data_IF_826908590883
#
_entry.id   IF_826908590883
#
_cell.length_a   1.000
_cell.length_b   1.000
_cell.length_c   1.000
_cell.angle_alpha   90.00
_cell.angle_beta   90.00
_cell.angle_gamma   90.00
#
_symmetry.space_group_name_H-M   'P 1'
#
loop_
_entity.id
_entity.type
_entity.pdbx_description
1 polymer ?
#
# COMPACT_ATOMS: atom_id res chain seq x y z
N UNK A 1 16.69 -10.74 9.03
CA UNK A 1 16.48 -9.23 9.08
C UNK A 1 14.49 -8.78 10.03
N UNK A 2 15.04 -8.62 10.82
CA UNK A 2 13.33 -8.81 11.61
C UNK A 2 12.13 -8.38 10.73
N UNK A 3 11.47 -9.21 10.38
CA UNK A 3 10.23 -9.63 9.25
C UNK A 3 8.95 -8.47 10.14
N UNK A 4 9.11 -8.10 11.19
CA UNK A 4 8.32 -6.88 11.60
C UNK A 4 8.57 -6.44 12.23
N UNK A 5 8.46 -4.93 12.42
CA UNK A 5 8.12 -3.52 13.54
C UNK A 5 6.46 -3.77 14.31
N UNK A 6 6.71 -4.12 15.69
CA UNK A 6 5.72 -3.88 17.08
C UNK A 6 5.39 -2.35 16.53
N UNK A 7 3.95 -2.00 16.62
CA UNK A 7 3.71 -0.95 17.12
C UNK A 7 2.88 -0.41 18.28
N UNK A 8 2.48 -1.28 18.73
CA UNK A 8 1.47 -1.55 19.95
C UNK A 8 1.15 -3.23 20.17
N UNK A 9 0.35 -3.68 21.33
CA UNK A 9 0.21 -5.16 22.12
C UNK A 9 -0.53 -5.68 20.31
N UNK A 10 -1.34 -4.80 19.80
CA UNK A 10 -2.26 -5.47 18.43
C UNK A 10 -1.82 -5.23 16.92
N UNK A 11 -1.02 -3.96 16.87
CA UNK A 11 -0.47 -3.83 15.49
C UNK A 11 1.31 -3.70 15.23
N UNK A 12 1.49 -4.33 13.97
CA UNK A 12 2.40 -4.36 13.63
C UNK A 12 2.47 -4.13 12.20
N UNK A 13 3.56 -3.42 11.95
CA UNK A 13 4.31 -3.50 10.22
C UNK A 13 4.79 -4.84 10.22
N UNK A 14 4.42 -5.84 8.96
CA UNK A 14 4.77 -6.76 8.76
C UNK A 14 4.62 -6.93 7.10
N UNK A 15 5.68 -7.55 6.73
CA UNK A 15 5.93 -7.77 5.27
C UNK A 15 4.83 -9.17 4.66
N UNK A 16 4.78 -9.52 5.87
CA UNK A 16 3.77 -11.22 5.27
C UNK A 16 2.44 -10.83 5.41
N UNK A 17 2.07 -9.42 6.03
CA UNK A 17 0.82 -8.95 6.24
C UNK A 17 -0.13 -8.35 4.84
N UNK A 18 -1.14 -8.07 4.80
CA UNK A 18 -1.91 -6.66 3.86
C UNK A 18 -1.20 -5.73 4.81
N UNK A 19 -0.91 -4.49 3.64
CA UNK A 19 -0.45 -2.87 4.45
C UNK A 19 -1.21 -2.62 5.18
N UNK A 20 -0.79 -1.70 6.35
CA UNK A 20 -1.52 -1.25 7.34
C UNK A 20 -2.05 0.27 6.18
N UNK A 21 -3.38 0.26 6.82
CA UNK A 21 -3.83 2.09 6.12
C UNK A 21 -4.00 2.67 6.94
N UNK A 22 -3.28 4.29 6.94
CA UNK A 22 -3.11 5.09 7.91
C UNK A 22 -4.25 6.62 6.95
N UNK A 23 -5.09 6.64 7.51
CA UNK A 23 -6.20 7.88 7.74
C UNK A 23 -5.10 9.07 7.95
N UNK A 24 -4.41 9.66 6.91
CA UNK A 24 -4.66 11.20 7.32
C UNK A 24 -5.60 12.12 7.44
N UNK A 25 -5.92 12.89 8.39
CA UNK A 25 -7.00 13.83 8.65
C UNK A 25 -6.28 15.21 8.63
N UNK A 26 -4.96 15.91 8.55
CA UNK A 26 -4.40 16.88 8.03
C UNK A 26 -5.42 18.12 8.43
N UNK A 27 -5.50 19.22 7.53
CA UNK A 27 -6.39 20.58 7.93
C UNK A 27 -7.95 19.87 7.22
N UNK A 28 -8.52 18.69 7.08
CA UNK A 28 -9.38 18.45 6.65
C UNK A 28 -11.06 19.09 7.70
N UNK A 29 -10.81 19.32 9.30
CA UNK A 29 -11.28 19.78 9.80
C UNK A 29 -11.85 21.14 9.95
N UNK A 30 -11.10 22.01 9.16
CA UNK A 30 -11.70 23.49 8.83
C UNK A 30 -11.45 24.13 10.28
N UNK A 31 -10.91 24.35 10.85
CA UNK A 31 -10.72 24.78 12.41
C UNK A 31 -11.83 24.26 13.26
N UNK A 32 -12.67 23.68 12.84
CA UNK A 32 -13.56 22.92 13.90
C UNK A 32 -13.09 21.59 14.88
N UNK A 33 -13.37 21.60 15.93
CA UNK A 33 -12.60 20.72 16.98
C UNK A 33 -14.18 19.05 16.46
N UNK A 34 -15.37 20.11 16.76
CA UNK A 34 -16.57 18.92 15.91
C UNK A 34 -16.33 18.20 15.01
N UNK A 35 -15.81 18.85 14.14
CA UNK A 35 -15.69 18.06 12.57
C UNK A 35 -13.88 16.71 12.62
N UNK A 36 -13.10 17.90 13.61
CA UNK A 36 -11.82 17.21 13.36
C UNK A 36 -12.50 15.44 14.32
N UNK A 37 -12.77 16.05 15.41
CA UNK A 37 -13.29 14.26 16.52
C UNK A 37 -14.40 13.75 15.49
N UNK A 38 -14.89 13.96 14.75
CA UNK A 38 -16.05 13.07 13.70
C UNK A 38 -14.87 12.49 12.76
N UNK A 39 -14.30 13.11 11.99
CA UNK A 39 -12.92 12.70 11.11
C UNK A 39 -12.48 11.79 11.37
N UNK A 40 -12.23 11.68 12.83
CA UNK A 40 -10.89 10.18 13.35
C UNK A 40 -12.15 9.37 13.36
N UNK A 41 -13.55 9.64 13.79
CA UNK A 41 -15.02 8.34 14.28
C UNK A 41 -14.99 7.78 12.75
N UNK A 42 -15.04 8.45 11.77
CA UNK A 42 -15.24 7.59 10.48
C UNK A 42 -14.39 7.37 9.77
N UNK A 43 -13.15 7.68 10.18
CA UNK A 43 -12.00 7.25 9.54
C UNK A 43 -11.67 5.80 10.79
N UNK A 44 -12.20 5.38 11.69
CA UNK A 44 -11.76 4.08 12.38
C UNK A 44 -13.24 3.35 11.77
N UNK A 45 -14.38 4.06 11.62
CA UNK A 45 -15.90 3.08 10.84
C UNK A 45 -15.02 2.64 9.14
N UNK A 46 -14.52 3.54 8.80
CA UNK A 46 -14.13 3.22 7.06
C UNK A 46 -12.74 1.77 6.99
N UNK A 47 -12.72 1.46 8.65
CA UNK A 47 -11.64 0.43 8.56
C UNK A 47 -10.44 0.70 8.58
N UNK A 48 -9.95 2.54 8.85
CA UNK A 48 -8.61 2.74 8.86
C UNK A 48 -7.81 2.14 10.03
N UNK A 49 -6.37 1.72 9.70
CA UNK A 49 -5.55 0.60 10.60
C UNK A 49 -4.93 1.24 11.72
N UNK A 50 -4.86 2.84 11.12
CA UNK A 50 -4.14 3.50 12.19
C UNK A 50 -5.12 5.14 11.63
N UNK A 51 -4.99 6.08 12.34
CA UNK A 51 -5.29 7.32 12.23
C UNK A 51 -4.06 8.52 12.41
N UNK A 52 -3.61 9.31 11.22
CA UNK A 52 -2.58 10.31 11.83
C UNK A 52 -3.28 11.46 11.80
N UNK A 53 -2.68 12.28 12.94
CA UNK A 53 -3.01 14.22 12.73
C UNK A 53 -2.06 14.47 12.45
N UNK A 54 -1.97 16.40 12.72
CA UNK A 54 -0.42 16.64 12.12
C UNK A 54 -0.72 17.74 13.29
N UNK A 55 0.86 17.95 14.29
CA UNK A 55 0.35 18.48 15.86
C UNK A 55 1.86 19.68 15.40
N UNK A 56 1.08 20.56 14.97
CA UNK A 56 2.30 22.00 15.05
C UNK A 56 0.69 23.35 15.33
N UNK A 57 1.91 24.80 15.91
CA UNK A 57 1.06 25.81 15.71
C UNK A 57 1.38 26.29 14.59
N UNK A 58 1.26 27.35 13.77
CA UNK A 58 1.66 28.00 12.75
C UNK A 58 3.30 29.00 12.89
N UNK A 59 3.56 28.79 14.42
CA UNK A 59 4.99 29.41 14.70
C UNK A 59 6.08 28.07 14.17
N UNK A 60 5.52 27.36 14.57
CA UNK A 60 6.61 25.98 14.18
C UNK A 60 6.91 25.76 13.01
N UNK A 61 6.05 26.11 12.50
CA UNK A 61 6.69 25.91 10.73
C UNK A 61 6.79 27.35 9.53
N UNK A 62 6.28 28.49 10.28
CA UNK A 62 6.75 29.80 9.52
C UNK A 62 6.77 30.82 10.06
N UNK A 63 7.23 31.97 10.30
CA UNK A 63 7.48 33.67 10.14
C UNK A 63 5.66 34.44 10.01
N UNK A 64 5.26 34.99 11.14
CA UNK A 64 4.27 36.01 10.62
C UNK A 64 5.02 37.03 9.92
N UNK A 65 4.16 37.31 8.29
CA UNK A 65 4.91 38.06 7.83
C UNK A 65 3.77 38.40 6.59
N UNK A 66 4.10 39.92 6.00
CA UNK A 66 3.24 40.20 4.54
C UNK A 66 4.41 40.27 3.83
N UNK A 67 5.47 39.83 3.78
CA UNK A 67 6.46 39.51 2.89
C UNK A 67 6.72 39.02 1.72
N UNK A 68 6.45 39.43 0.50
CA UNK A 68 6.28 38.63 -1.17
C UNK A 68 6.68 37.17 -0.83
N UNK A 69 7.71 37.18 0.06
CA UNK A 69 8.63 35.42 -0.02
C UNK A 69 7.78 34.69 1.22
N UNK A 70 6.99 35.24 2.13
CA UNK A 70 6.05 33.85 2.81
C UNK A 70 5.09 33.72 2.16
N UNK A 71 4.65 33.87 0.36
CA UNK A 71 3.34 33.97 -0.36
C UNK A 71 4.15 32.07 -1.28
N UNK A 72 3.02 31.37 -1.28
CA UNK A 72 3.37 29.96 -2.19
C UNK A 72 2.61 30.64 -3.52
N UNK A 73 3.60 30.10 -4.53
CA UNK A 73 4.35 30.45 -5.63
C UNK A 73 3.58 29.42 -6.86
N UNK A 74 3.01 28.72 -6.44
CA UNK A 74 2.25 27.38 -7.46
C UNK A 74 1.59 26.70 -6.75
N UNK A 75 0.96 25.85 -7.50
CA UNK A 75 0.15 24.60 -7.17
C UNK A 75 -1.12 24.72 -6.43
N UNK A 76 -2.09 24.16 -5.40
CA UNK A 76 -2.82 24.13 -5.15
C UNK A 76 -3.32 25.64 -4.38
N UNK A 77 -2.32 25.75 -3.28
CA UNK A 77 -2.40 26.91 -2.35
C UNK A 77 -1.54 27.99 -2.90
N UNK A 78 -1.42 28.46 -4.19
CA UNK A 78 -0.85 29.46 -5.14
C UNK A 78 -1.52 30.67 -4.37
N UNK A 79 -0.68 32.20 -4.21
CA UNK A 79 -0.83 33.39 -3.85
C UNK A 79 -1.58 33.26 -2.54
N UNK A 80 -1.08 31.83 -1.73
CA UNK A 80 -1.25 32.26 0.10
C UNK A 80 -0.66 31.99 0.23
N UNK A 81 -0.52 33.12 1.30
CA UNK A 81 0.49 33.43 2.98
C UNK A 81 0.17 31.95 3.59
N UNK A 82 1.79 31.82 3.54
CA UNK A 82 2.21 30.16 4.70
C UNK A 82 1.38 30.38 6.22
N UNK A 83 1.61 31.63 6.64
CA UNK A 83 1.06 31.84 8.18
C UNK A 83 -0.52 31.56 8.19
N UNK A 84 -1.00 32.45 6.80
CA UNK A 84 -2.30 32.19 7.33
C UNK A 84 -3.53 30.66 6.35
N UNK A 85 -2.15 29.89 5.70
CA UNK A 85 -2.56 28.23 4.95
C UNK A 85 -2.49 27.83 6.73
N UNK A 86 -1.66 28.12 7.69
CA UNK A 86 -0.79 26.87 8.29
C UNK A 86 -1.53 27.08 9.64
N UNK A 87 -2.44 28.65 10.05
CA UNK A 87 -3.75 28.77 10.74
C UNK A 87 -4.98 28.11 10.49
N UNK A 88 -5.04 28.11 9.21
CA UNK A 88 -6.24 27.41 9.02
C UNK A 88 -5.97 26.15 9.36
N UNK A 89 -5.31 25.59 8.62
CA UNK A 89 -5.27 23.97 8.60
C UNK A 89 -4.65 23.03 10.26
N UNK A 90 -3.65 23.88 11.15
CA UNK A 90 -3.53 23.21 11.98
C UNK A 90 -3.92 22.75 13.00
N UNK A 91 -4.03 21.67 13.74
CA UNK A 91 -4.91 20.70 15.42
C UNK A 91 -4.19 21.77 15.94
N UNK A 92 -4.75 22.41 16.77
CA UNK A 92 -4.63 23.13 17.86
C UNK A 92 -4.14 22.63 19.30
N UNK A 93 -3.09 22.40 19.88
CA UNK A 93 -2.95 21.30 20.90
C UNK A 93 -3.60 21.44 22.41
N UNK A 94 -4.49 22.16 22.22
CA UNK A 94 -5.45 22.25 23.08
C UNK A 94 -6.71 20.48 22.94
N UNK A 95 -6.86 20.69 21.35
CA UNK A 95 -7.97 19.32 21.14
C UNK A 95 -6.91 17.97 21.22
N UNK A 96 -5.60 17.79 21.32
CA UNK A 96 -5.13 16.57 21.42
C UNK A 96 -6.04 15.62 22.57
N UNK A 97 -5.67 16.20 23.72
CA UNK A 97 -6.24 15.60 24.96
C UNK A 97 -7.57 14.76 24.50
N UNK A 98 -8.64 15.48 23.77
CA UNK A 98 -10.04 14.78 23.14
C UNK A 98 -9.93 13.57 22.13
N UNK A 99 -9.25 14.03 21.55
CA UNK A 99 -8.44 13.09 20.18
C UNK A 99 -8.17 12.00 21.15
N UNK A 100 -7.00 11.60 21.62
CA UNK A 100 -6.42 10.47 22.40
C UNK A 100 -7.61 10.12 23.12
N UNK A 101 -8.35 10.96 23.94
CA UNK A 101 -9.12 10.19 24.93
C UNK A 101 -10.36 9.42 24.03
N UNK A 102 -10.48 9.98 22.82
CA UNK A 102 -11.29 9.42 21.46
C UNK A 102 -10.50 7.94 20.69
N UNK A 103 -9.40 8.40 20.61
CA UNK A 103 -9.15 6.97 19.96
C UNK A 103 -9.21 5.45 21.16
N UNK A 104 -8.53 6.04 21.99
CA UNK A 104 -8.74 4.78 23.44
C UNK A 104 -10.09 4.37 23.53
N UNK A 105 -11.25 4.97 23.70
CA UNK A 105 -12.55 4.85 23.36
C UNK A 105 -12.72 4.00 22.27
N UNK A 106 -12.34 4.26 21.45
CA UNK A 106 -12.42 3.43 19.55
C UNK A 106 -11.72 2.22 19.53
N UNK A 107 -10.70 2.06 20.37
CA UNK A 107 -9.94 0.90 20.61
C UNK A 107 -9.07 1.00 19.00
N UNK A 108 -8.43 2.91 18.29
CA UNK A 108 -7.74 2.85 17.52
C UNK A 108 -6.58 3.28 17.75
N UNK A 109 -5.37 3.12 17.25
CA UNK A 109 -4.07 3.85 17.17
C UNK A 109 -3.92 4.90 16.33
N UNK A 110 -4.41 6.34 17.51
CA UNK A 110 -4.13 7.87 16.86
C UNK A 110 -2.38 8.19 16.75
N UNK A 111 -1.80 8.65 16.51
CA UNK A 111 -0.75 8.91 15.95
C UNK A 111 -0.72 10.46 14.86
N UNK A 112 0.73 11.00 15.33
CA UNK A 112 0.86 12.03 14.66
C UNK A 112 2.07 12.55 13.84
N UNK A 113 2.28 13.50 13.04
CA UNK A 113 3.41 14.12 12.49
C UNK A 113 3.91 15.43 13.47
N UNK A 114 4.54 15.44 14.24
CA UNK A 114 5.51 17.02 14.88
C UNK A 114 5.89 17.62 13.72
N UNK A 115 5.67 19.14 14.15
CA UNK A 115 6.56 19.77 13.48
C UNK A 115 7.22 20.82 14.18
N UNK A 116 7.50 20.19 15.43
CA UNK A 116 8.49 21.08 16.40
C UNK A 116 9.09 20.10 17.54
N UNK A 117 10.15 20.54 18.25
CA UNK A 117 10.85 19.92 19.64
C UNK A 117 9.48 19.49 20.56
N UNK A 118 8.68 20.76 21.03
CA UNK A 118 7.67 20.61 21.88
C UNK A 118 6.29 20.16 21.21
N UNK A 119 5.92 20.16 20.20
CA UNK A 119 4.80 18.75 19.16
C UNK A 119 5.53 17.68 20.43
N UNK A 120 6.67 17.22 20.25
CA UNK A 120 7.38 15.93 20.37
C UNK A 120 6.20 15.68 21.73
N UNK A 121 7.07 16.69 22.47
CA UNK A 121 6.96 17.03 24.21
C UNK A 121 5.06 16.35 24.63
N UNK A 122 4.65 17.52 23.56
CA UNK A 122 3.23 17.05 23.74
C UNK A 122 2.53 15.58 23.74
N UNK A 123 3.25 14.92 22.34
CA UNK A 123 2.92 13.89 22.46
C UNK A 123 3.50 12.63 22.74
N UNK A 124 4.47 12.52 23.45
CA UNK A 124 5.10 12.03 24.63
C UNK A 124 4.12 11.72 25.99
N UNK A 125 3.09 12.79 26.38
CA UNK A 125 2.52 13.17 27.46
C UNK A 125 0.88 12.58 27.07
N UNK A 126 0.56 11.92 25.69
CA UNK A 126 -0.63 11.30 25.39
C UNK A 126 0.21 10.01 24.88
N UNK A 127 1.49 9.74 24.83
CA UNK A 127 2.06 8.64 25.16
C UNK A 127 1.56 7.43 23.76
N UNK A 128 1.93 8.35 22.66
CA UNK A 128 1.77 8.09 20.96
C UNK A 128 2.48 6.89 21.18
N UNK A 129 1.91 5.28 20.23
CA UNK A 129 3.09 4.34 19.79
C UNK A 129 3.71 5.02 18.70
N UNK A 130 3.50 5.74 17.91
CA UNK A 130 4.47 5.77 16.64
C UNK A 130 4.69 7.08 16.17
N UNK A 131 5.55 8.09 15.37
CA UNK A 131 6.28 9.18 15.07
C UNK A 131 5.84 8.69 13.64
N UNK A 132 5.41 9.85 12.83
CA UNK A 132 5.24 10.89 11.25
C UNK A 132 6.70 11.66 11.41
N UNK A 133 7.28 11.57 10.43
CA UNK A 133 8.81 12.67 9.88
C UNK A 133 7.97 13.04 8.62
N UNK A 134 7.57 14.43 8.25
CA UNK A 134 6.86 14.34 6.87
C UNK A 134 8.31 15.06 6.27
N UNK A 135 8.34 14.94 4.60
CA UNK A 135 9.42 15.03 3.73
C UNK A 135 10.13 16.52 4.14
N UNK A 136 9.17 17.28 4.28
CA UNK A 136 9.93 18.83 3.72
C UNK A 136 10.57 18.58 5.79
N UNK A 137 10.25 18.12 6.52
CA UNK A 137 11.04 18.16 7.93
C UNK A 137 12.28 17.11 8.25
N UNK A 138 12.44 16.55 7.01
CA UNK A 138 13.67 15.50 7.10
C UNK A 138 15.54 16.19 7.17
N UNK A 139 14.98 16.82 6.88
CA UNK A 139 16.54 18.02 6.83
C UNK A 139 16.74 18.94 8.54
N UNK A 140 15.57 18.85 9.34
CA UNK A 140 15.57 19.40 10.61
C UNK A 140 15.91 18.27 11.30
N UNK A 141 17.11 18.39 11.69
CA UNK A 141 18.13 17.29 12.30
C UNK A 141 18.00 17.29 13.79
N UNK A 142 17.51 18.51 14.46
CA UNK A 142 16.81 18.57 15.76
C UNK A 142 15.94 18.07 16.01
N UNK A 143 14.58 18.09 14.84
CA UNK A 143 13.58 17.28 15.34
C UNK A 143 13.64 16.15 15.11
N UNK A 144 14.53 15.41 14.16
CA UNK A 144 14.77 14.26 14.04
C UNK A 144 15.39 13.29 14.83
N UNK A 145 16.46 14.36 15.49
CA UNK A 145 16.95 13.74 16.83
C UNK A 145 16.22 13.63 18.04
N UNK A 146 15.38 14.47 18.42
CA UNK A 146 13.94 14.46 19.53
C UNK A 146 13.45 12.99 18.90
N UNK A 147 12.66 13.09 18.16
CA UNK A 147 12.03 12.45 17.89
C UNK A 147 12.55 10.18 17.96
N UNK A 148 13.85 10.44 17.42
CA UNK A 148 14.60 9.35 17.33
C UNK A 148 15.12 8.87 18.61
N UNK A 149 14.98 9.75 19.72
CA UNK A 149 15.98 9.44 21.27
C UNK A 149 14.48 9.38 21.85
N UNK A 150 13.17 8.95 21.60
CA UNK A 150 12.08 8.41 22.07
C UNK A 150 12.01 6.72 21.81
N UNK A 151 12.82 6.11 20.79
CA UNK A 151 13.41 4.91 20.81
C UNK A 151 11.88 4.14 19.55
N UNK A 152 10.85 4.96 19.72
CA UNK A 152 9.43 4.31 19.01
C UNK A 152 9.55 4.50 17.41
N UNK A 153 8.65 3.20 17.18
CA UNK A 153 8.91 3.65 15.52
C UNK A 153 8.38 4.63 14.44
N UNK A 154 9.43 5.12 13.89
CA UNK A 154 9.30 6.42 12.91
C UNK A 154 9.02 5.92 11.10
N UNK A 155 8.07 6.44 10.72
CA UNK A 155 7.28 6.47 9.07
C UNK A 155 8.20 7.90 9.01
N UNK A 156 8.97 7.88 7.76
CA UNK A 156 9.63 8.84 7.04
C UNK A 156 9.19 8.90 5.43
N UNK A 157 8.39 10.08 5.49
CA UNK A 157 8.40 10.55 3.81
C UNK A 157 9.63 10.93 3.44
N UNK A 158 9.51 10.81 1.75
CA UNK A 158 10.78 10.68 0.94
C UNK A 158 10.51 12.20 -0.21
N UNK A 159 8.98 12.56 -0.39
CA UNK A 159 8.72 13.25 -1.68
C UNK A 159 9.60 14.23 -1.84
N UNK A 160 9.52 15.00 -0.90
CA UNK A 160 10.57 16.40 -1.27
C UNK A 160 12.24 16.32 -0.69
N UNK A 161 12.99 14.85 -0.35
CA UNK A 161 14.40 14.87 0.05
C UNK A 161 15.27 14.27 -1.29
N UNK A 162 16.02 14.62 -0.99
CA UNK A 162 17.50 13.46 -2.08
C UNK A 162 17.75 12.48 -1.10
N UNK A 163 18.52 11.79 -1.95
CA UNK A 163 18.75 10.11 -1.12
C UNK A 163 20.12 10.72 0.19
N UNK A 164 20.74 11.46 -0.54
CA UNK A 164 21.70 11.83 0.73
C UNK A 164 20.86 12.61 1.94
N UNK A 165 20.03 13.22 1.54
CA UNK A 165 19.35 13.86 2.74
C UNK A 165 18.69 12.94 3.53
N UNK A 166 17.83 11.81 2.62
CA UNK A 166 17.36 10.45 3.15
C UNK A 166 18.53 10.15 4.34
N UNK A 167 19.53 9.40 3.43
CA UNK A 167 20.57 8.69 4.49
C UNK A 167 21.28 9.30 5.39
N UNK A 168 21.53 10.47 5.34
CA UNK A 168 21.46 11.67 6.67
C UNK A 168 20.83 11.35 8.01
N UNK A 169 19.47 11.47 7.42
CA UNK A 169 18.35 11.32 8.60
C UNK A 169 18.31 9.71 9.33
N UNK A 170 18.79 9.08 8.19
CA UNK A 170 18.80 7.48 8.64
C UNK A 170 19.61 7.18 9.33
N UNK A 171 20.93 7.84 8.88
CA UNK A 171 22.06 7.24 10.18
C UNK A 171 22.09 8.51 11.27
N UNK A 172 21.43 9.47 11.29
CA UNK A 172 20.74 9.66 12.54
C UNK A 172 19.84 8.69 13.90
N UNK A 173 18.96 8.74 12.70
CA UNK A 173 17.75 7.85 13.58
C UNK A 173 18.50 6.73 14.07
N UNK A 174 19.05 6.10 13.37
CA UNK A 174 20.18 4.48 13.65
C UNK A 174 20.51 4.31 14.46
N UNK A 175 21.37 5.60 15.46
CA UNK A 175 22.44 6.13 16.55
C UNK A 175 21.39 5.45 17.75
N UNK A 176 19.91 5.66 17.58
CA UNK A 176 19.50 5.19 18.53
C UNK A 176 18.81 4.12 18.38
N UNK A 177 17.98 3.83 17.18
CA UNK A 177 17.02 2.05 17.00
C UNK A 177 16.80 2.23 15.51
N UNK A 178 16.66 0.83 14.79
CA UNK A 178 16.66 0.59 13.88
C UNK A 178 14.87 0.27 13.06
N UNK A 179 13.69 0.77 14.02
CA UNK A 179 11.95 1.04 13.64
C UNK A 179 12.00 1.63 12.75
N UNK A 180 12.45 1.56 11.49
CA UNK A 180 11.85 2.81 10.57
C UNK A 180 11.34 2.00 9.29
N UNK A 181 10.47 2.69 8.86
CA UNK A 181 9.55 2.53 7.97
C UNK A 181 9.87 3.47 7.27
N UNK A 182 10.02 3.52 5.60
CA UNK A 182 10.68 4.87 4.63
C UNK A 182 9.07 4.58 3.52
N UNK A 183 8.68 5.95 3.19
CA UNK A 183 7.34 6.06 2.45
C UNK A 183 7.75 6.73 1.36
N UNK A 184 7.81 5.92 0.03
CA UNK A 184 7.67 6.75 -1.11
C UNK A 184 6.49 7.95 -1.19
N UNK A 185 6.56 8.88 -1.48
CA UNK A 185 5.41 10.36 -1.49
C UNK A 185 6.22 10.66 -2.66
N UNK A 186 5.52 11.40 -3.50
CA UNK A 186 5.38 12.43 -4.33
C UNK A 186 4.45 13.90 -3.75
N UNK A 187 5.65 14.68 -3.49
CA UNK A 187 4.93 16.14 -2.34
C UNK A 187 4.36 17.21 -3.74
N UNK A 188 3.14 16.31 -4.81
CA UNK A 188 2.48 17.33 -5.32
C UNK A 188 0.92 17.32 -4.73
N UNK A 189 0.04 17.94 -4.79
CA UNK A 189 -1.02 18.30 -3.88
C UNK A 189 -2.50 18.86 -4.57
N UNK A 190 -2.81 18.45 -5.70
CA UNK A 190 -2.64 16.61 -6.07
C UNK A 190 -1.74 16.46 -6.55
N UNK A 191 -1.07 15.11 -7.04
CA UNK A 191 -0.48 14.34 -7.84
C UNK A 191 -1.28 13.43 -9.08
N UNK A 192 -0.60 13.77 -10.04
CA UNK A 192 -0.99 13.08 -11.44
C UNK A 192 -1.09 11.61 -11.06
N UNK A 193 -1.63 10.97 -11.70
CA UNK A 193 -1.22 9.54 -11.95
C UNK A 193 -0.51 8.97 -12.48
N UNK A 194 0.08 10.06 -13.45
CA UNK A 194 1.49 9.96 -14.45
C UNK A 194 2.39 10.03 -14.08
N UNK A 195 1.71 10.82 -12.70
CA UNK A 195 3.47 11.40 -12.06
C UNK A 195 3.36 10.81 -10.42
N UNK A 196 2.83 9.77 -10.20
CA UNK A 196 2.76 8.71 -8.51
C UNK A 196 4.28 7.90 -8.46
N UNK A 197 4.78 7.52 -9.93
CA UNK A 197 6.24 7.28 -10.06
C UNK A 197 6.30 5.86 -8.74
N UNK A 198 4.96 5.26 -8.88
CA UNK A 198 4.87 3.76 -7.33
C UNK A 198 6.04 2.96 -8.27
N UNK A 199 6.93 2.72 -8.85
CA UNK A 199 8.25 1.73 -9.38
C UNK A 199 9.28 2.66 -8.66
N UNK A 200 9.58 4.12 -8.23
CA UNK A 200 10.09 4.14 -6.94
C UNK A 200 10.17 3.55 -5.99
N UNK A 201 9.16 2.93 -5.26
CA UNK A 201 9.33 1.19 -4.45
C UNK A 201 10.08 0.53 -4.15
N UNK A 202 10.27 0.11 -5.75
CA UNK A 202 11.35 -0.91 -6.02
C UNK A 202 12.84 -0.29 -5.64
N UNK A 203 12.51 0.89 -6.10
CA UNK A 203 14.03 1.99 -6.20
C UNK A 203 14.79 1.70 -4.26
N UNK A 204 13.68 2.26 -3.72
CA UNK A 204 13.90 2.37 -2.37
C UNK A 204 13.64 1.05 -1.45
N UNK A 205 13.75 0.06 -2.39
CA UNK A 205 13.71 -1.02 -1.20
C UNK A 205 15.11 -1.86 -1.98
N UNK A 206 15.25 -1.26 -2.96
CA UNK A 206 16.57 -1.60 -3.49
C UNK A 206 17.90 -0.94 -2.88
N UNK A 207 17.49 0.31 -2.23
CA UNK A 207 18.84 1.30 -2.48
C UNK A 207 18.67 1.12 -0.33
N UNK A 208 17.50 1.09 0.60
CA UNK A 208 17.31 0.75 1.75
C UNK A 208 17.45 -0.46 2.24
N UNK A 209 18.20 -1.63 1.97
CA UNK A 209 17.44 -3.04 2.22
C UNK A 209 17.20 -3.27 3.24
N UNK A 210 17.52 -2.73 4.44
CA UNK A 210 17.20 -3.10 6.11
C UNK A 210 16.02 -2.30 6.95
N UNK A 211 15.13 -1.69 5.75
CA UNK A 211 13.95 -0.63 5.97
C UNK A 211 12.86 -1.28 5.41
N UNK A 212 11.88 -1.16 6.21
CA UNK A 212 10.08 -1.35 5.24
C UNK A 212 9.70 -0.25 4.37
N UNK A 213 9.55 -0.73 3.48
CA UNK A 213 9.39 0.68 2.19
C UNK A 213 7.55 0.48 2.62
N UNK A 214 6.76 1.51 2.41
CA UNK A 214 5.66 2.02 2.39
C UNK A 214 5.09 3.37 1.02
N UNK A 215 4.31 3.45 1.37
CA UNK A 215 3.35 4.99 0.27
C UNK A 215 2.90 5.94 0.69
N UNK A 216 2.88 6.80 0.77
CA UNK A 216 2.22 8.09 0.80
C UNK A 216 1.51 8.52 -0.30
N UNK A 217 0.12 8.51 -0.92
CA UNK A 217 -0.04 8.62 -1.94
C UNK A 217 -1.21 9.88 -1.48
N UNK A 218 -0.88 11.22 -2.43
CA UNK A 218 -1.68 12.04 -2.94
C UNK A 218 -2.50 12.43 -4.32
N UNK A 219 -2.43 10.97 -4.99
CA UNK A 219 -3.26 10.97 -5.84
C UNK A 219 -4.92 11.37 -5.71
N UNK A 220 -5.80 11.55 -6.47
CA UNK A 220 -7.09 12.06 -6.09
C UNK A 220 -7.92 10.49 -6.04
N UNK A 221 -7.34 9.36 -6.25
CA UNK A 221 -8.19 8.14 -6.04
C UNK A 221 -7.31 7.10 -5.08
N UNK A 222 -7.08 5.86 -5.36
CA UNK A 222 -6.87 4.98 -5.00
C UNK A 222 -6.04 4.07 -5.25
N UNK A 223 -5.64 4.18 -6.99
CA UNK A 223 -5.41 3.06 -7.39
C UNK A 223 -4.03 3.28 -7.66
N UNK A 224 -3.12 4.05 -7.13
CA UNK A 224 -1.66 4.38 -6.99
C UNK A 224 -1.82 3.47 -5.55
N UNK A 225 -2.25 3.53 -4.39
CA UNK A 225 -2.60 2.40 -3.64
C UNK A 225 -2.34 1.32 -3.44
N UNK A 226 -3.27 0.93 -4.28
CA UNK A 226 -3.70 -0.53 -4.69
C UNK A 226 -2.61 -1.16 -5.52
N UNK A 227 -1.97 -0.42 -6.55
CA UNK A 227 -0.91 -0.69 -6.99
C UNK A 227 0.19 -1.31 -5.99
N UNK A 228 0.69 -0.34 -5.39
CA UNK A 228 1.82 -0.30 -4.18
C UNK A 228 1.57 -1.76 -3.56
N UNK A 229 0.32 -1.95 -3.21
CA UNK A 229 -0.16 -3.54 -2.35
C UNK A 229 0.56 -4.12 -3.17
N UNK A 230 0.88 -4.92 -4.77
CA UNK A 230 1.44 -5.30 -5.55
C UNK A 230 3.06 -5.37 -5.09
N UNK A 231 3.42 -4.49 -5.05
CA UNK A 231 4.78 -4.33 -4.64
C UNK A 231 5.26 -4.56 -3.20
N UNK A 232 4.52 -5.23 -2.17
CA UNK A 232 4.90 -5.16 -0.96
C UNK A 232 5.38 -4.24 -0.16
N UNK A 233 4.45 -3.08 -0.75
CA UNK A 233 4.47 -2.29 0.91
C UNK A 233 3.77 -2.63 2.06
N UNK A 234 4.75 -2.07 3.22
CA UNK A 234 3.43 -2.60 4.37
C UNK A 234 3.02 -1.42 5.39
N UNK A 235 2.86 -0.46 4.58
CA UNK A 235 1.90 0.73 5.03
C UNK A 235 1.56 1.69 3.59
N UNK A 236 0.29 1.97 3.74
CA UNK A 236 -0.11 3.10 2.57
C UNK A 236 -1.16 4.22 3.43
N UNK A 237 -0.73 5.17 3.32
CA UNK A 237 -0.40 6.45 4.05
C UNK A 237 -1.52 7.35 2.87
N UNK A 238 -3.45 7.44 3.01
CA UNK A 238 -3.86 8.43 2.48
C UNK A 238 -4.68 9.66 3.37
N UNK A 239 -4.75 10.72 2.84
CA UNK A 239 -5.43 11.80 3.14
C UNK A 239 -6.79 11.40 3.52
N UNK A 240 -7.77 11.91 4.49
CA UNK A 240 -8.91 11.56 4.43
C UNK A 240 -10.24 12.85 4.83
N UNK A 241 -11.18 12.72 4.06
CA UNK A 241 -12.22 13.78 4.48
C UNK A 241 -13.49 13.30 4.74
N UNK A 242 -14.45 13.68 5.52
CA UNK A 242 -15.95 13.40 5.86
C UNK A 242 -16.59 13.25 4.71
N UNK A 243 -16.57 13.68 3.73
CA UNK A 243 -17.46 13.03 2.45
C UNK A 243 -16.90 13.77 1.31
N UNK A 244 -17.64 13.08 -0.43
CA UNK A 244 -16.82 13.72 -1.27
C UNK A 244 -17.16 15.40 -1.49
N UNK A 245 -18.16 16.07 -0.91
CA UNK A 245 -18.72 17.29 -1.52
C UNK A 245 -17.48 18.20 -0.29
N UNK A 246 -17.00 17.31 0.65
CA UNK A 246 -16.10 18.78 1.30
C UNK A 246 -14.90 19.32 0.78
N UNK A 247 -15.40 20.89 1.32
CA UNK A 247 -14.09 21.80 1.02
C UNK A 247 -13.68 21.88 1.93
N UNK A 248 -12.08 21.52 1.82
CA UNK A 248 -11.16 21.87 3.38
C UNK A 248 -9.83 21.96 2.66
N UNK A 249 -9.17 22.47 3.77
CA UNK A 249 -7.71 22.44 2.73
C UNK A 249 -7.13 21.55 1.92
N UNK A 250 -7.31 20.41 2.25
CA UNK A 250 -6.37 19.22 1.82
C UNK A 250 -7.25 18.53 0.94
N UNK A 251 -9.11 18.91 0.96
CA UNK A 251 -9.81 17.71 0.47
C UNK A 251 -9.76 17.79 -1.37
N UNK A 252 -8.94 18.15 -2.44
CA UNK A 252 -9.03 18.21 -3.26
C UNK A 252 -8.43 16.23 -3.40
N UNK A 253 -7.58 16.42 -2.81
CA UNK A 253 -6.35 14.48 -2.64
C UNK A 253 -6.76 14.07 -1.52
N UNK A 254 -7.99 13.88 -0.65
CA UNK A 254 -8.79 13.33 0.24
C UNK A 254 -9.93 12.20 -0.11
N UNK A 255 -9.60 10.67 0.23
CA UNK A 255 -10.71 10.66 -0.11
C UNK A 255 -11.98 10.19 0.95
N UNK A 256 -13.15 10.11 0.76
CA UNK A 256 -14.43 9.55 1.46
C UNK A 256 -14.18 8.24 2.13
N UNK A 257 -14.98 8.09 3.12
CA UNK A 257 -15.70 6.66 3.95
C UNK A 257 -15.51 5.67 2.89
N UNK A 258 -16.51 6.08 1.96
CA UNK A 258 -16.57 4.93 1.05
C UNK A 258 -15.62 4.31 -0.13
N UNK A 259 -14.21 5.04 0.01
CA UNK A 259 -13.48 5.45 -1.12
C UNK A 259 -12.43 4.47 -0.02
N UNK A 260 -12.19 4.61 0.96
CA UNK A 260 -11.08 4.15 2.24
C UNK A 260 -11.63 2.74 2.50
N UNK A 261 -13.15 2.09 2.65
CA UNK A 261 -13.77 0.75 2.29
C UNK A 261 -13.33 0.34 1.48
N UNK A 262 -13.36 0.96 0.20
CA UNK A 262 -12.83 0.07 -1.22
C UNK A 262 -11.89 0.00 -0.80
N UNK A 263 -10.58 0.99 -0.91
CA UNK A 263 -9.18 0.91 -0.61
C UNK A 263 -8.97 -0.35 0.11
N UNK A 264 -9.64 -0.78 1.24
CA UNK A 264 -9.17 -1.68 2.30
C UNK A 264 -9.76 -3.01 1.72
N UNK A 265 -10.69 -3.42 1.02
CA UNK A 265 -11.38 -4.65 0.31
C UNK A 265 -10.21 -4.46 -0.67
N UNK A 266 -9.98 -3.77 -1.94
CA UNK A 266 -9.23 -3.95 -2.84
C UNK A 266 -8.10 -4.23 -2.24
N UNK A 267 -7.02 -3.76 -1.15
CA UNK A 267 -5.53 -4.37 -0.91
C UNK A 267 -5.62 -5.77 -0.22
N UNK A 268 -6.59 -6.11 0.46
CA UNK A 268 -6.77 -7.38 0.77
C UNK A 268 -7.19 -8.29 0.07
N UNK A 269 -7.94 -8.00 -1.25
CA UNK A 269 -7.96 -8.77 -2.65
C UNK A 269 -6.25 -9.21 -3.03
N UNK A 270 -6.11 -7.99 -3.42
CA UNK A 270 -4.58 -7.81 -3.73
C UNK A 270 -3.12 -8.86 -2.95
N UNK A 271 -3.55 -8.49 -1.60
CA UNK A 271 -3.02 -9.01 -0.99
C UNK A 271 -2.85 -10.72 -1.11
N UNK A 272 -4.24 -11.13 -0.93
CA UNK A 272 -4.74 -12.27 -0.80
C UNK A 272 -4.21 -12.74 -2.55
N UNK A 273 -4.42 -12.65 -3.77
CA UNK A 273 -3.54 -13.13 -4.59
C UNK A 273 -2.29 -13.13 -4.52
N UNK A 274 -1.87 -12.39 -4.24
CA UNK A 274 0.09 -12.57 -4.05
C UNK A 274 0.55 -13.58 -3.15
N UNK A 275 -0.58 -14.04 -1.88
CA UNK A 275 -0.52 -14.92 -0.63
C UNK A 275 -0.48 -16.42 -1.83
N UNK A 276 -1.22 -16.47 -3.00
CA UNK A 276 -1.40 -17.93 -3.31
C UNK A 276 0.54 -18.58 -4.07
N UNK A 277 0.75 -19.38 -3.17
CA UNK A 277 1.26 -20.57 -3.04
C UNK A 277 1.24 -21.32 -4.97
N UNK A 278 1.92 -21.77 -5.53
CA UNK A 278 1.93 -21.86 -6.59
C UNK A 278 1.26 -23.56 -6.22
N UNK A 279 0.04 -23.76 -5.95
CA UNK A 279 -0.60 -24.59 -5.71
C UNK A 279 -0.84 -25.05 -7.93
N UNK A 280 0.10 -26.23 -8.47
CA UNK A 280 -0.28 -26.42 -9.30
C UNK A 280 -1.58 -26.73 -9.63
N UNK A 281 -2.81 -25.93 -9.74
CA UNK A 281 -4.10 -26.63 -9.69
C UNK A 281 -4.40 -27.62 -10.85
N UNK A 282 -4.44 -28.93 -10.48
CA UNK A 282 -3.99 -30.01 -11.39
C UNK A 282 -6.02 -30.28 -11.51
N UNK A 283 -6.57 -29.61 -11.18
CA UNK A 283 -8.35 -29.40 -10.80
C UNK A 283 -8.89 -29.81 -12.27
N UNK A 284 -8.19 -29.30 -13.63
CA UNK A 284 -8.58 -29.17 -14.89
C UNK A 284 -8.11 -29.78 -15.84
N UNK A 285 -6.98 -30.83 -15.37
CA UNK A 285 -6.40 -31.65 -16.12
C UNK A 285 -7.45 -32.74 -17.16
N UNK A 286 -8.28 -32.88 -16.47
CA UNK A 286 -8.90 -33.97 -17.20
C UNK A 286 -10.05 -32.92 -18.74
N UNK A 287 -9.78 -31.78 -18.60
CA UNK A 287 -10.06 -31.22 -19.89
C UNK A 287 -9.33 -30.97 -20.77
N UNK A 288 -8.13 -31.15 -20.55
CA UNK A 288 -7.09 -31.46 -21.42
C UNK A 288 -7.61 -32.18 -22.67
N UNK A 289 -6.58 -32.73 -23.50
CA UNK A 289 -6.89 -33.13 -24.60
C UNK A 289 -6.22 -34.66 -25.06
N UNK A 290 -6.90 -36.08 -25.04
CA UNK A 290 -6.39 -37.31 -25.58
C UNK A 290 -6.42 -37.62 -26.96
N UNK A 291 -5.75 -38.24 -27.05
CA UNK A 291 -5.78 -38.83 -28.74
C UNK A 291 -6.83 -40.24 -28.78
N UNK A 292 -7.92 -40.02 -29.64
CA UNK A 292 -8.97 -41.00 -29.71
C UNK A 292 -9.16 -41.52 -30.97
N UNK A 293 -9.81 -43.15 -31.42
CA UNK A 293 -9.73 -43.38 -32.40
C UNK A 293 -11.26 -42.27 -33.25
N UNK A 294 -11.18 -42.06 -34.44
CA UNK A 294 -12.38 -41.74 -34.91
C UNK A 294 -13.64 -42.53 -35.93
N UNK A 295 -12.49 -43.79 -35.94
CA UNK A 295 -13.18 -45.12 -36.31
C UNK A 295 -12.80 -46.49 -35.94
N UNK A 296 -13.03 -47.44 -35.82
CA UNK A 296 -12.64 -48.67 -35.24
C UNK A 296 -11.11 -49.14 -36.05
N UNK A 297 -10.06 -49.25 -35.30
CA UNK A 297 -8.95 -49.28 -35.52
C UNK A 297 -8.49 -51.04 -35.68
N UNK A 298 -7.89 -51.42 -36.86
CA UNK A 298 -7.67 -53.01 -36.72
C UNK A 298 -6.40 -53.37 -36.41
N UNK A 299 -6.24 -54.38 -35.33
CA UNK A 299 -4.63 -55.05 -34.81
C UNK A 299 -4.05 -54.84 -35.99
N UNK A 300 -2.73 -54.12 -36.45
CA UNK A 300 -1.66 -54.02 -37.01
C UNK A 300 -1.83 -52.75 -37.95
N UNK A 301 -3.23 -52.31 -38.11
CA UNK A 301 -3.32 -50.75 -38.81
C UNK A 301 -2.68 -50.07 -38.32
N UNK A 302 -2.39 -48.92 -39.31
CA UNK A 302 -1.49 -47.66 -39.22
C UNK A 302 -2.34 -46.52 -38.44
N UNK A 303 -1.61 -45.77 -37.65
CA UNK A 303 -2.26 -44.71 -37.26
C UNK A 303 -2.46 -43.27 -37.94
N UNK A 304 -3.61 -42.83 -38.59
CA UNK A 304 -3.45 -41.77 -39.18
C UNK A 304 -4.18 -40.82 -39.57
N UNK A 305 -4.00 -39.23 -39.90
CA UNK A 305 -4.81 -38.26 -39.68
C UNK A 305 -6.41 -38.56 -40.09
N UNK A 306 -6.74 -39.69 -40.29
CA UNK A 306 -7.90 -39.73 -41.10
C UNK A 306 -9.11 -40.90 -39.93
N UNK A 307 -7.86 -41.68 -38.75
CA UNK A 307 -9.02 -42.70 -37.77
C UNK A 307 -8.01 -42.15 -36.61
N UNK A 308 -7.45 -40.92 -36.38
CA UNK A 308 -7.11 -40.58 -34.92
C UNK A 308 -7.62 -39.46 -35.17
N UNK A 309 -7.68 -38.65 -33.79
CA UNK A 309 -8.02 -37.40 -33.69
C UNK A 309 -7.78 -36.89 -31.82
N UNK A 310 -7.31 -35.38 -31.74
CA UNK A 310 -7.08 -35.11 -30.60
C UNK A 310 -8.26 -34.60 -29.93
N UNK A 311 -9.14 -35.36 -29.30
CA UNK A 311 -10.15 -34.44 -28.40
C UNK A 311 -10.39 -34.41 -27.33
N UNK A 312 -10.86 -33.94 -26.02
CA UNK A 312 -11.54 -33.72 -24.71
C UNK A 312 -12.79 -34.93 -24.89
N UNK A 313 -12.14 -36.07 -23.26
CA UNK A 313 -11.30 -35.92 -22.07
C UNK A 313 -9.89 -36.33 -22.02
N UNK A 314 -9.09 -35.88 -21.12
CA UNK A 314 -8.20 -36.90 -20.77
C UNK A 314 -8.21 -38.12 -20.34
N UNK A 315 -8.56 -39.50 -20.83
CA UNK A 315 -8.91 -40.37 -20.34
C UNK A 315 -7.38 -41.47 -21.02
N UNK A 316 -6.86 -41.02 -22.17
CA UNK A 316 -5.57 -41.52 -22.85
C UNK A 316 -4.04 -40.98 -22.66
N UNK A 317 -3.65 -41.32 -24.37
CA UNK A 317 -2.35 -40.95 -24.75
C UNK A 317 -2.78 -39.57 -24.91
N UNK A 318 -1.63 -38.37 -24.40
CA UNK A 318 -1.88 -37.09 -24.31
C UNK A 318 -1.44 -36.41 -25.98
N UNK A 319 -2.60 -35.76 -26.09
CA UNK A 319 -2.61 -34.86 -27.32
C UNK A 319 -1.23 -34.47 -27.78
N UNK A 320 -0.32 -34.35 -26.96
CA UNK A 320 1.08 -33.54 -27.31
C UNK A 320 1.91 -34.79 -27.85
N UNK A 321 1.66 -36.42 -27.90
CA UNK A 321 2.35 -37.29 -28.71
C UNK A 321 1.49 -37.70 -29.74
N UNK A 322 0.86 -36.58 -30.78
CA UNK A 322 -0.06 -37.30 -31.87
C UNK A 322 1.04 -37.37 -32.78
N UNK A 323 1.15 -36.68 -33.16
CA UNK A 323 2.69 -36.89 -34.52
C UNK A 323 3.93 -38.03 -34.14
N UNK A 324 3.95 -38.34 -32.86
CA UNK A 324 5.00 -39.75 -32.68
C UNK A 324 4.59 -41.21 -32.38
N UNK A 325 2.72 -41.08 -32.95
CA UNK A 325 2.40 -41.87 -32.83
C UNK A 325 1.57 -42.16 -34.68
N UNK A 326 1.59 -41.50 -35.35
CA UNK A 326 1.17 -41.30 -36.55
C UNK A 326 1.96 -42.08 -37.75
N UNK A 327 1.71 -43.31 -38.08
CA UNK A 327 2.54 -44.32 -39.16
C UNK A 327 2.86 -45.47 -37.72
N UNK A 328 2.40 -44.87 -36.64
CA UNK A 328 3.21 -47.03 -36.18
C UNK A 328 1.47 -47.47 -36.25
N UNK A 329 1.77 -49.08 -36.03
CA UNK A 329 0.71 -49.81 -35.89
C UNK A 329 0.28 -50.00 -34.98
N UNK A 330 -1.35 -50.04 -34.65
CA UNK A 330 -1.89 -50.57 -33.57
C UNK A 330 -1.79 -52.18 -33.12
N UNK A 331 -1.56 -52.53 -31.77
CA UNK A 331 -1.12 -53.95 -31.09
C UNK A 331 -2.09 -54.58 -30.93
N UNK A 332 -3.32 -54.18 -30.98
CA UNK A 332 -4.68 -54.86 -30.70
C UNK A 332 -5.85 -53.60 -31.30
N UNK A 333 -7.02 -54.56 -31.60
CA UNK A 333 -8.39 -53.56 -31.85
C UNK A 333 -8.48 -52.75 -30.68
N UNK A 334 -9.07 -51.42 -32.12
CA UNK A 334 -9.26 -50.71 -30.58
C UNK A 334 -10.80 -49.85 -31.60
N UNK A 335 -11.61 -49.57 -30.73
CA UNK A 335 -13.48 -49.49 -30.79
C UNK A 335 -13.14 -48.44 -31.48
N UNK A 336 -14.15 -47.63 -32.31
CA UNK A 336 -14.03 -46.28 -32.56
C UNK A 336 -14.60 -45.12 -31.17
N UNK A 337 -14.63 -44.27 -31.20
CA UNK A 337 -14.54 -43.02 -29.81
C UNK A 337 -13.77 -43.67 -28.42
N UNK A 338 -12.78 -44.93 -28.99
CA UNK A 338 -11.99 -45.08 -27.63
C UNK A 338 -11.29 -44.34 -27.60
N UNK A 339 -10.44 -44.00 -26.30
CA UNK A 339 -8.81 -43.43 -26.16
C UNK A 339 -7.76 -44.04 -26.86
N UNK A 340 -7.02 -43.87 -27.13
CA UNK A 340 -5.59 -44.29 -27.29
C UNK A 340 -4.66 -44.53 -26.31
N UNK A 341 -4.13 -46.05 -25.80
CA UNK A 341 -2.99 -45.58 -24.66
C UNK A 341 -1.86 -46.42 -25.24
N UNK A 342 -0.64 -45.95 -24.52
CA UNK A 342 0.30 -46.32 -24.95
C UNK A 342 0.92 -47.75 -25.07
N UNK A 343 0.35 -48.58 -24.11
CA UNK A 343 -0.08 -50.23 -24.74
C UNK A 343 -0.64 -50.72 -26.10
N UNK A 344 -1.32 -49.79 -26.68
CA UNK A 344 -2.37 -49.72 -27.74
C UNK A 344 -1.06 -49.89 -29.00
N UNK A 345 -0.07 -49.13 -29.40
CA UNK A 345 0.76 -49.13 -29.71
C UNK A 345 2.12 -49.52 -29.95
N UNK A 346 2.65 -50.13 -31.28
CA UNK A 346 3.51 -51.18 -31.69
C UNK A 346 4.38 -50.02 -31.76
#
# INVERSE_FOLDING_TARGET
MNNKIKINKSLKFDISERPLIIAEISGNHNGSKKKFLNLIKEAHKAGADLIKIQTYEPSDITIKSSKKKFFIKSGLWNKKNLWNLYKKAHTPFSWHKDAFKLAKKLKTTLFSSPFSERAVDLLEKHKVSLYKLASLEITDLNLVKKIAKTKKPIIISTGAATLKEINDCLKLIKRYHRKIIILHCVSDYPTLNQNADIQRINFLRKKFKSNFIGLSDHTTDIHSAVAATALNVVVIEKHFKISENSKSVDSVFSISPKKMVQLKEFISKVHESLKSKNKKTQKNKHFRRSIYALKTIQKNEKFTKENIVALRPKLGLCASKYFKILNKRSRKIILKDSPIYEANIK
#
